data_IF_898288894492
#
_entry.id   IF_898288894492
#
_cell.length_a   1.000
_cell.length_b   1.000
_cell.length_c   1.000
_cell.angle_alpha   90.00
_cell.angle_beta   90.00
_cell.angle_gamma   90.00
#
_symmetry.space_group_name_H-M   'P 1'
#
loop_
_entity.id
_entity.type
_entity.pdbx_description
1 polymer ?
#
# COMPACT_ATOMS: atom_id res chain seq x y z
N UNK A 1 -0.92 3.11 19.15
CA UNK A 1 -1.35 3.61 18.06
C UNK A 1 -1.01 2.91 16.89
N UNK A 2 -1.69 2.78 15.95
CA UNK A 2 -1.00 2.33 14.56
C UNK A 2 -1.42 3.12 13.09
N UNK A 3 0.34 3.39 12.89
CA UNK A 3 -0.34 3.84 11.40
C UNK A 3 0.11 3.31 10.44
N UNK A 4 -0.65 3.49 9.22
CA UNK A 4 -1.12 2.90 8.05
C UNK A 4 -0.33 3.52 7.04
N UNK A 5 0.88 3.07 6.10
CA UNK A 5 1.70 3.38 5.14
C UNK A 5 0.80 2.88 3.94
N UNK A 6 0.36 3.86 2.94
CA UNK A 6 -0.30 2.92 1.67
C UNK A 6 0.89 3.89 0.18
N UNK A 7 0.88 2.62 -0.37
CA UNK A 7 1.04 3.01 -2.04
C UNK A 7 0.39 1.76 -3.06
N UNK A 8 0.54 2.18 -4.00
CA UNK A 8 0.20 1.47 -5.45
C UNK A 8 1.21 1.54 -6.22
N UNK A 9 1.61 0.36 -7.10
CA UNK A 9 1.72 0.00 -7.99
C UNK A 9 1.54 0.99 -9.25
N UNK A 10 2.01 1.97 -10.24
CA UNK A 10 2.07 2.76 -11.33
C UNK A 10 0.45 1.96 -12.01
N UNK A 11 0.58 0.87 -12.27
CA UNK A 11 -0.23 0.11 -13.09
C UNK A 11 -1.87 -0.21 -12.23
N UNK A 12 -1.58 0.11 -10.70
CA UNK A 12 -2.55 -0.51 -9.74
C UNK A 12 -2.80 -1.66 -9.56
N UNK A 13 -1.68 -2.48 -10.31
CA UNK A 13 -2.03 -3.90 -10.05
C UNK A 13 -1.39 -4.46 -8.70
N UNK A 14 -0.67 -3.64 -7.82
CA UNK A 14 -0.49 -4.08 -6.55
C UNK A 14 -0.98 -2.69 -5.54
N UNK A 15 -1.87 -3.01 -4.35
CA UNK A 15 -1.70 -2.20 -3.63
C UNK A 15 -1.12 -2.50 -2.19
N UNK A 16 0.09 -1.96 -1.87
CA UNK A 16 0.96 -2.47 -0.44
C UNK A 16 0.44 -1.36 0.73
N UNK A 17 -0.25 -2.37 1.83
CA UNK A 17 -0.01 -1.23 3.09
C UNK A 17 0.76 -1.94 4.05
N UNK A 18 1.78 -0.72 4.67
CA UNK A 18 2.19 -1.37 6.01
C UNK A 18 2.00 -0.49 7.48
N UNK A 19 1.56 -1.45 8.30
CA UNK A 19 1.50 -0.83 9.60
C UNK A 19 2.65 -0.91 10.35
N UNK A 20 2.81 0.26 10.94
CA UNK A 20 3.64 0.84 12.26
C UNK A 20 3.37 1.29 12.80
N UNK A 21 4.06 1.26 14.33
CA UNK A 21 4.06 2.08 15.55
C UNK A 21 4.55 3.52 15.30
N UNK A 22 5.64 3.80 14.57
CA UNK A 22 6.51 4.61 14.65
C UNK A 22 6.77 4.55 13.31
N UNK A 23 7.06 6.19 12.62
CA UNK A 23 7.48 6.27 10.68
C UNK A 23 8.53 5.84 11.21
N UNK A 24 9.48 5.16 10.66
CA UNK A 24 10.85 4.51 10.44
C UNK A 24 11.67 5.75 9.81
N UNK A 25 12.86 6.56 10.10
CA UNK A 25 13.55 7.43 9.10
C UNK A 25 14.18 6.59 8.13
N UNK A 26 13.77 6.45 7.03
CA UNK A 26 14.22 5.80 6.11
C UNK A 26 14.16 7.22 4.75
N UNK A 27 15.15 7.84 4.37
CA UNK A 27 14.86 8.63 3.29
C UNK A 27 15.10 7.95 2.03
N UNK A 28 14.00 7.91 1.32
CA UNK A 28 13.72 7.52 -0.23
C UNK A 28 11.94 8.21 -0.42
N UNK A 29 12.15 8.56 -1.80
CA UNK A 29 10.61 9.09 -1.95
C UNK A 29 9.88 7.90 -2.72
N UNK A 30 10.98 7.46 -4.07
CA UNK A 30 10.36 6.61 -4.71
C UNK A 30 11.76 5.37 -5.04
N UNK A 31 11.35 4.31 -5.02
CA UNK A 31 12.79 3.07 -5.17
C UNK A 31 12.71 3.08 -6.47
N UNK A 32 12.12 2.73 -7.27
CA UNK A 32 12.70 2.43 -8.84
C UNK A 32 13.02 3.89 -9.49
N UNK A 33 13.14 5.02 -9.44
CA UNK A 33 13.68 6.56 -9.53
C UNK A 33 15.08 6.21 -9.16
N UNK A 34 15.57 5.44 -8.66
CA UNK A 34 16.64 5.32 -7.99
C UNK A 34 18.27 4.91 -8.69
N UNK A 35 19.36 5.18 -8.51
CA UNK A 35 20.60 4.45 -9.33
C UNK A 35 20.54 3.24 -8.67
N UNK A 36 20.58 1.93 -9.11
CA UNK A 36 20.54 0.69 -8.83
C UNK A 36 22.01 0.31 -7.18
N UNK A 37 22.69 0.93 -6.92
CA UNK A 37 23.60 0.60 -5.98
C UNK A 37 23.05 1.36 -4.86
N UNK A 38 22.16 2.57 -4.94
CA UNK A 38 21.59 3.69 -3.47
C UNK A 38 20.23 2.40 -3.36
N UNK A 39 19.33 2.01 -4.41
CA UNK A 39 18.58 1.18 -4.22
C UNK A 39 18.34 0.11 -3.47
N UNK A 40 19.92 -0.81 -4.05
CA UNK A 40 20.14 -1.83 -3.63
C UNK A 40 19.98 -1.45 -1.70
N UNK A 41 21.01 -1.20 -1.54
CA UNK A 41 21.25 -0.59 0.16
C UNK A 41 19.97 0.14 0.65
N UNK A 42 19.16 0.73 0.00
CA UNK A 42 17.87 0.94 0.52
C UNK A 42 16.96 -0.15 1.07
N UNK A 43 16.55 -1.14 -0.16
CA UNK A 43 15.97 -2.22 0.17
C UNK A 43 16.65 -3.07 1.15
N UNK A 44 18.13 -3.29 1.27
CA UNK A 44 18.54 -4.17 2.20
C UNK A 44 18.08 -3.42 3.51
N UNK A 45 17.94 -2.00 3.80
CA UNK A 45 17.94 -1.26 5.06
C UNK A 45 16.38 -1.44 5.49
N UNK A 46 15.23 -1.12 4.51
CA UNK A 46 13.91 -1.38 4.48
C UNK A 46 13.55 -3.21 4.86
N UNK A 47 14.15 -4.13 4.37
CA UNK A 47 14.08 -5.11 4.48
C UNK A 47 14.53 -5.93 6.09
N UNK A 48 15.24 -5.15 6.73
CA UNK A 48 15.75 -5.12 8.07
C UNK A 48 14.16 -4.52 8.93
N UNK A 49 14.41 -3.37 8.99
CA UNK A 49 12.86 -2.79 9.20
C UNK A 49 11.52 -4.14 9.06
N UNK A 50 11.60 -3.95 8.04
CA UNK A 50 10.19 -4.76 7.74
C UNK A 50 10.10 -5.94 8.42
N UNK A 51 11.13 -6.65 8.86
CA UNK A 51 11.68 -8.31 9.57
C UNK A 51 11.22 -7.55 10.94
N UNK A 52 11.28 -6.66 11.57
CA UNK A 52 11.40 -7.05 12.63
C UNK A 52 10.36 -5.73 13.66
N UNK A 53 9.85 -4.47 12.38
CA UNK A 53 8.92 -3.45 13.04
C UNK A 53 7.45 -3.53 12.71
N UNK A 54 7.49 -3.96 11.53
CA UNK A 54 6.33 -3.92 10.59
C UNK A 54 5.53 -4.91 10.45
N UNK A 55 4.37 -4.65 9.92
CA UNK A 55 3.64 -5.54 9.45
C UNK A 55 2.79 -4.88 7.70
N UNK A 56 3.37 -6.25 6.90
CA UNK A 56 3.25 -5.75 5.95
C UNK A 56 2.21 -6.28 4.77
N UNK A 57 1.52 -5.49 3.74
CA UNK A 57 0.10 -6.72 3.03
C UNK A 57 0.80 -6.25 1.77
N UNK A 58 0.34 -7.01 0.88
CA UNK A 58 0.60 -6.83 -0.26
C UNK A 58 -0.98 -6.95 -1.29
N UNK A 59 -1.71 -6.32 -1.37
CA UNK A 59 -3.09 -6.87 -2.40
C UNK A 59 -2.86 -7.33 -4.03
N UNK A 60 -2.94 -7.86 -4.31
CA UNK A 60 -3.27 -8.29 -6.10
C UNK A 60 -4.11 -7.57 -6.23
N UNK A 61 -4.54 -6.12 -6.43
CA UNK A 61 -5.88 -5.56 -6.84
C UNK A 61 -6.03 -5.73 -8.49
N UNK A 62 -5.20 -5.50 -9.69
CA UNK A 62 -5.27 -5.87 -10.63
C UNK A 62 -6.61 -4.50 -11.17
N UNK A 63 -6.57 -3.48 -10.74
CA UNK A 63 -7.42 -2.77 -10.66
C UNK A 63 -7.90 -2.09 -12.40
N UNK A 64 -6.70 -1.46 -13.20
CA UNK A 64 -7.09 -1.51 -14.53
C UNK A 64 -8.01 -2.50 -15.15
N UNK A 65 -7.58 -3.93 -15.24
CA UNK A 65 -8.42 -4.81 -15.96
C UNK A 65 -9.76 -4.74 -15.34
N UNK A 66 -9.85 -5.13 -13.80
CA UNK A 66 -11.37 -5.12 -13.14
C UNK A 66 -11.86 -4.17 -13.49
N UNK A 67 -11.62 -2.64 -13.78
CA UNK A 67 -12.61 -1.99 -14.91
C UNK A 67 -12.69 -2.06 -16.14
N UNK A 68 -11.69 -2.55 -16.89
CA UNK A 68 -12.05 -3.01 -18.12
C UNK A 68 -13.08 -3.62 -18.07
N UNK A 69 -13.17 -4.99 -18.06
CA UNK A 69 -14.00 -6.28 -17.91
C UNK A 69 -15.89 -5.40 -17.40
N UNK A 70 -15.55 -4.53 -16.27
CA UNK A 70 -16.79 -3.78 -15.55
C UNK A 70 -17.38 -3.11 -16.90
N UNK A 71 -16.62 -2.15 -17.07
CA UNK A 71 -17.26 -1.05 -17.88
C UNK A 71 -17.63 -1.53 -19.26
N UNK A 72 -17.28 -2.81 -19.90
CA UNK A 72 -17.97 -3.28 -21.12
C UNK A 72 -19.48 -3.78 -20.96
N UNK A 73 -19.61 -4.15 -19.28
CA UNK A 73 -20.66 -5.11 -19.10
C UNK A 73 -21.77 -4.25 -18.06
N UNK A 74 -21.18 -3.40 -18.24
CA UNK A 74 -22.32 -2.25 -16.61
C UNK A 74 -22.13 -0.43 -17.80
N UNK A 75 -23.30 0.17 -17.29
CA UNK A 75 -23.95 1.59 -17.74
C UNK A 75 -23.12 2.45 -16.89
N UNK A 76 -22.24 2.13 -15.41
CA UNK A 76 -22.00 2.82 -14.68
C UNK A 76 -20.74 3.48 -14.90
N UNK A 77 -20.61 4.77 -14.70
CA UNK A 77 -19.19 5.49 -15.00
C UNK A 77 -18.30 4.96 -14.43
N UNK A 78 -16.80 5.42 -15.61
CA UNK A 78 -15.77 4.63 -15.19
C UNK A 78 -15.08 5.08 -13.88
N UNK A 79 -15.57 6.21 -13.21
CA UNK A 79 -15.13 6.80 -12.17
C UNK A 79 -16.05 6.15 -11.01
N UNK A 80 -16.62 6.12 -11.06
CA UNK A 80 -17.80 5.12 -9.75
C UNK A 80 -17.35 3.83 -9.65
N UNK A 81 -16.85 2.97 -10.82
CA UNK A 81 -16.28 1.69 -11.06
C UNK A 81 -14.65 1.85 -10.27
N UNK A 82 -13.99 2.74 -10.31
CA UNK A 82 -12.62 3.15 -9.82
C UNK A 82 -12.89 3.19 -8.13
N UNK A 83 -13.97 3.89 -7.89
CA UNK A 83 -14.18 4.23 -7.00
C UNK A 83 -14.06 3.28 -5.69
N UNK A 84 -15.19 2.54 -6.49
CA UNK A 84 -16.11 1.13 -5.65
C UNK A 84 -14.64 -0.19 -6.21
N UNK A 85 -13.89 -0.17 -7.12
CA UNK A 85 -12.63 -1.02 -6.94
C UNK A 85 -11.70 -0.94 -5.91
N UNK A 86 -11.16 0.63 -5.38
CA UNK A 86 -10.61 0.60 -4.77
C UNK A 86 -10.95 0.28 -3.27
N UNK A 87 -12.31 0.83 -3.27
CA UNK A 87 -12.73 0.86 -1.80
C UNK A 87 -12.38 -0.35 -1.48
N UNK A 88 -13.15 -1.37 -2.37
CA UNK A 88 -13.03 -2.88 -2.02
C UNK A 88 -11.73 -3.23 -1.84
N UNK A 89 -10.73 -3.04 -2.30
CA UNK A 89 -9.65 -3.33 -1.92
C UNK A 89 -8.68 -3.20 -0.25
N UNK A 90 -8.85 -1.24 -0.15
CA UNK A 90 -9.13 -1.09 0.70
C UNK A 90 -9.76 -1.68 2.25
N UNK A 91 -11.04 -2.12 1.72
CA UNK A 91 -11.87 -3.05 3.09
C UNK A 91 -11.19 -4.30 2.94
N UNK A 92 -10.57 -5.00 1.87
CA UNK A 92 -10.00 -6.58 2.29
C UNK A 92 -8.93 -6.12 3.17
N UNK A 93 -7.73 -5.01 3.45
CA UNK A 93 -7.05 -4.72 3.95
C UNK A 93 -7.37 -4.16 5.40
N UNK A 94 -8.42 -3.29 5.76
CA UNK A 94 -9.04 -3.40 6.97
C UNK A 94 -9.22 -4.47 7.73
N UNK A 95 -10.02 -5.22 6.94
CA UNK A 95 -10.41 -6.61 7.17
C UNK A 95 -9.52 -7.55 8.24
N UNK A 96 -8.23 -7.70 7.25
CA UNK A 96 -7.45 -8.55 7.37
C UNK A 96 -6.72 -7.90 8.62
N UNK A 97 -6.38 -6.77 9.08
CA UNK A 97 -5.93 -6.03 10.18
C UNK A 97 -6.67 -6.20 11.38
N UNK A 98 -8.11 -6.06 11.02
CA UNK A 98 -8.93 -6.40 12.33
C UNK A 98 -8.52 -7.57 12.80
N UNK A 99 -8.39 -8.57 11.94
CA UNK A 99 -8.14 -10.01 12.23
C UNK A 99 -6.84 -10.22 12.72
N UNK A 100 -6.05 -9.33 13.00
CA UNK A 100 -4.74 -9.82 13.45
C UNK A 100 -4.52 -8.73 14.60
N UNK A 101 -5.90 -7.97 14.53
CA UNK A 101 -5.27 -7.10 16.34
C UNK A 101 -4.28 -6.40 15.46
N UNK A 102 -3.92 -5.32 14.49
CA UNK A 102 -3.59 -4.48 13.91
C UNK A 102 -4.62 -2.84 13.74
N UNK A 103 -5.46 -2.88 15.10
CA UNK A 103 -6.54 -1.73 14.47
C UNK A 103 -6.80 -1.09 16.09
N UNK A 104 -7.29 0.03 15.94
CA UNK A 104 -7.82 0.72 15.35
C UNK A 104 -6.35 2.28 14.37
N UNK A 105 -6.51 2.39 13.29
CA UNK A 105 -5.54 3.13 12.48
C UNK A 105 -5.80 4.37 12.45
N UNK A 106 -4.85 4.96 13.29
CA UNK A 106 -4.89 6.21 13.49
C UNK A 106 -4.99 7.83 12.74
N UNK A 107 -3.72 7.23 12.20
CA UNK A 107 -3.18 7.51 10.97
C UNK A 107 -3.03 6.50 9.24
N UNK A 108 -3.16 7.69 8.46
CA UNK A 108 -2.92 7.04 7.02
C UNK A 108 -1.72 8.14 6.28
N UNK A 109 -0.97 7.46 6.12
CA UNK A 109 0.31 8.54 4.74
C UNK A 109 0.12 7.34 3.45
N UNK A 110 -0.66 8.06 2.72
CA UNK A 110 -0.64 7.41 1.29
C UNK A 110 0.22 8.32 0.05
N UNK A 111 0.22 7.34 -0.93
CA UNK A 111 0.83 8.14 -2.29
C UNK A 111 -0.18 8.67 -2.42
N UNK A 112 0.03 10.19 -3.80
CA UNK A 112 -0.34 10.78 -4.56
C UNK A 112 -1.66 9.99 -5.36
N UNK A 113 -1.22 8.54 -5.63
CA UNK A 113 -2.21 8.04 -6.73
C UNK A 113 -3.34 8.12 -6.07
N UNK A 114 -3.58 8.03 -4.53
CA UNK A 114 -4.59 7.90 -3.88
C UNK A 114 -5.37 9.48 -3.62
N UNK A 115 -5.09 10.72 -4.15
CA UNK A 115 -5.92 11.63 -3.84
C UNK A 115 -7.58 11.71 -3.99
N UNK A 116 -7.12 10.74 -5.29
CA UNK A 116 -9.08 11.09 -6.03
C UNK A 116 -9.92 9.87 -4.93
N UNK A 117 -9.28 9.48 -4.10
CA UNK A 117 -9.57 8.28 -3.03
C UNK A 117 -9.54 8.58 -1.80
N UNK A 118 -9.58 9.60 -1.63
CA UNK A 118 -9.26 9.85 0.39
C UNK A 118 -10.05 9.44 0.84
N UNK A 119 -11.26 9.72 0.16
CA UNK A 119 -13.04 9.60 0.45
C UNK A 119 -13.04 8.01 1.00
N UNK A 120 -12.59 7.10 0.47
CA UNK A 120 -12.57 5.79 0.58
C UNK A 120 -11.69 5.14 1.47
N UNK A 121 -10.03 5.96 1.51
CA UNK A 121 -9.48 5.93 2.92
C UNK A 121 -10.39 6.06 4.69
N UNK A 122 -10.59 7.10 4.35
CA UNK A 122 -11.40 7.94 5.14
C UNK A 122 -12.75 6.62 5.80
N UNK A 123 -13.64 6.46 5.13
CA UNK A 123 -15.04 5.87 4.72
C UNK A 123 -14.44 4.40 5.50
N UNK A 124 -13.52 4.02 5.21
CA UNK A 124 -12.58 2.20 5.52
C UNK A 124 -12.05 1.97 6.88
N UNK A 125 -11.01 3.55 6.74
CA UNK A 125 -9.94 2.79 7.93
C UNK A 125 -10.65 3.82 9.06
N UNK A 126 -11.22 4.77 9.43
CA UNK A 126 -12.27 5.89 9.70
C UNK A 126 -10.59 6.70 11.11
N UNK A 127 -9.75 6.70 9.93
CA UNK A 127 -8.46 7.71 10.82
C UNK A 127 -8.83 8.82 11.63
N UNK A 128 -7.70 9.05 12.31
CA UNK A 128 -7.74 10.48 13.17
C UNK A 128 -7.33 11.69 11.92
N UNK A 129 -6.86 11.08 10.86
CA UNK A 129 -5.38 11.92 10.19
C UNK A 129 -5.30 11.26 9.25
N UNK A 130 -5.33 11.86 7.83
CA UNK A 130 -4.76 11.05 6.67
C UNK A 130 -4.05 12.36 5.78
N UNK A 131 -2.68 12.04 5.60
CA UNK A 131 -1.50 12.79 4.83
C UNK A 131 -1.88 12.08 3.27
N UNK A 132 -2.01 12.97 2.00
CA UNK A 132 -1.82 12.10 0.97
C UNK A 132 -0.54 12.73 0.27
N UNK A 133 0.54 12.63 0.06
CA UNK A 133 1.66 13.23 -0.32
C UNK A 133 2.50 12.49 -0.43
N UNK A 134 3.28 13.06 -1.64
CA UNK A 134 5.13 12.47 -2.07
C UNK A 134 5.85 12.77 -1.02
N UNK A 135 6.18 11.58 -0.29
CA UNK A 135 6.87 11.22 0.73
C UNK A 135 7.82 10.55 1.23
N UNK A 136 9.09 10.34 2.04
CA UNK A 136 9.59 9.54 2.56
C UNK A 136 9.05 8.70 3.65
N UNK A 137 7.99 9.13 4.45
CA UNK A 137 7.29 8.38 4.85
C UNK A 137 6.61 7.43 4.30
N UNK A 138 6.36 7.21 3.35
CA UNK A 138 5.69 6.47 2.60
C UNK A 138 6.58 4.75 2.03
N UNK A 139 7.82 5.76 2.26
CA UNK A 139 8.96 4.44 1.36
C UNK A 139 8.94 2.81 1.14
N UNK A 140 8.64 2.74 2.82
CA UNK A 140 8.17 1.32 3.37
C UNK A 140 7.05 0.69 2.03
N UNK A 141 5.95 1.31 2.02
CA UNK A 141 5.02 0.80 0.97
C UNK A 141 5.44 1.08 -0.23
N UNK A 142 6.10 1.73 -0.73
CA UNK A 142 6.31 2.20 -2.04
C UNK A 142 7.62 0.59 -2.18
N UNK A 143 8.25 0.49 -1.59
CA UNK A 143 9.49 -0.66 -1.51
C UNK A 143 8.66 -1.91 -1.56
N UNK A 144 7.89 -2.43 -0.56
CA UNK A 144 6.75 -3.72 -0.93
C UNK A 144 5.82 -3.83 -2.21
N UNK A 145 5.76 -2.75 -2.48
CA UNK A 145 4.76 -2.50 -3.98
C UNK A 145 6.00 -2.95 -5.25
N UNK A 146 7.12 -2.37 -4.82
CA UNK A 146 8.37 -2.27 -5.79
C UNK A 146 8.96 -3.55 -6.00
N UNK A 147 8.90 -4.43 -4.61
CA UNK A 147 9.85 -5.86 -4.44
C UNK A 147 8.34 -6.95 -4.85
N UNK A 148 7.03 -6.30 -4.47
CA UNK A 148 6.14 -7.55 -5.13
C UNK A 148 6.42 -7.23 -6.75
N UNK A 149 6.14 -6.61 -7.49
CA UNK A 149 6.16 -6.37 -8.76
C UNK A 149 7.64 -7.02 -9.09
N UNK A 150 8.61 -6.91 -8.72
CA UNK A 150 10.41 -7.26 -9.22
C UNK A 150 10.59 -8.04 -9.07
N UNK A 151 10.24 -8.74 -7.25
CA UNK A 151 11.09 -9.35 -6.71
C UNK A 151 10.70 -10.48 -5.31
N UNK A 152 9.28 -10.69 -5.48
CA UNK A 152 8.66 -11.09 -4.83
C UNK A 152 8.89 -12.03 -3.43
N UNK A 153 10.15 -12.73 -4.00
CA UNK A 153 10.76 -13.80 -2.97
C UNK A 153 11.36 -13.17 -2.15
N UNK A 154 12.01 -11.88 -2.04
CA UNK A 154 12.65 -11.14 -0.70
C UNK A 154 11.47 -10.89 0.14
N UNK A 155 9.93 -10.75 -0.19
CA UNK A 155 9.32 -9.86 0.63
C UNK A 155 8.76 -11.57 1.81
N UNK A 156 8.60 -12.76 0.89
CA UNK A 156 7.91 -13.86 1.66
C UNK A 156 9.13 -14.66 2.44
N UNK A 157 9.86 -14.29 2.67
CA UNK A 157 11.22 -14.61 3.77
C UNK A 157 11.04 -13.55 4.93
N UNK A 158 9.70 -12.59 4.84
CA UNK A 158 9.44 -11.36 6.04
C UNK A 158 8.84 -12.32 6.71
N UNK A 159 8.43 -12.34 8.30
CA UNK A 159 7.79 -13.14 9.10
C UNK A 159 6.62 -11.69 9.37
N UNK A 160 6.79 -10.82 9.00
CA UNK A 160 5.47 -9.76 8.96
C UNK A 160 4.95 -9.25 7.78
N UNK A 161 5.06 -10.63 6.81
CA UNK A 161 4.60 -9.89 5.22
C UNK A 161 3.57 -11.11 5.11
N UNK A 162 2.01 -10.47 4.09
CA UNK A 162 1.22 -11.15 3.95
C UNK A 162 0.85 -10.90 2.57
N UNK A 163 0.83 -11.79 1.51
CA UNK A 163 0.05 -11.59 0.11
C UNK A 163 -1.02 -11.63 0.17
N UNK A 164 -2.25 -10.75 -0.23
CA UNK A 164 -3.69 -11.21 -0.80
C UNK A 164 -3.88 -11.05 -1.86
N UNK A 165 -4.26 -12.32 -2.42
CA UNK A 165 -4.64 -12.26 -3.80
C UNK A 165 -6.46 -11.96 -4.21
#
# INVERSE_FOLDING_TARGET
MFILLLDSSASWRYIAAVVVQKIPRISCYHVAGMDRGKRKSMIKQALKILSTECYSICIHAFIHQKIRVLSYKNRKSKKRLWRGAIKHELTRIANHLKNIKLWPISIVYADREFELYREAIEKVFEPESISIEKSDKICLADIVAYLNMNNIRLLKNIRGFKEIK
#
